data_IF_525959127681
#
_entry.id   IF_525959127681
#
_cell.length_a   1.000
_cell.length_b   1.000
_cell.length_c   1.000
_cell.angle_alpha   90.00
_cell.angle_beta   90.00
_cell.angle_gamma   90.00
#
_symmetry.space_group_name_H-M   'P 1'
#
loop_
_entity.id
_entity.type
_entity.pdbx_description
1 polymer ?
#
# COMPACT_ATOMS: atom_id res chain seq x y z
N UNK A 1 -25.61 -16.55 -76.33
CA UNK A 1 -24.34 -16.97 -75.95
C UNK A 1 -23.65 -15.90 -74.98
N UNK A 2 -24.05 -16.16 -73.57
CA UNK A 2 -23.90 -15.07 -72.86
C UNK A 2 -22.57 -15.58 -72.06
N UNK A 3 -21.26 -15.30 -72.17
CA UNK A 3 -20.64 -15.96 -71.30
C UNK A 3 -20.17 -15.15 -70.02
N UNK A 4 -20.15 -15.92 -68.69
CA UNK A 4 -20.01 -15.15 -67.36
C UNK A 4 -18.54 -15.62 -67.22
N UNK A 5 -17.73 -14.21 -66.93
CA UNK A 5 -16.61 -14.14 -66.38
C UNK A 5 -16.69 -14.19 -65.08
N UNK A 6 -15.79 -16.09 -64.22
CA UNK A 6 -15.58 -16.30 -62.83
C UNK A 6 -14.47 -15.08 -62.40
N UNK A 7 -14.82 -14.29 -61.79
CA UNK A 7 -13.53 -13.74 -61.08
C UNK A 7 -13.17 -14.19 -59.79
N UNK A 8 -11.89 -15.28 -59.57
CA UNK A 8 -11.33 -16.00 -58.59
C UNK A 8 -10.79 -14.86 -57.56
N UNK A 9 -11.26 -15.11 -56.59
CA UNK A 9 -10.75 -13.85 -55.46
C UNK A 9 -9.91 -14.45 -54.84
N UNK A 10 -8.46 -14.14 -54.69
CA UNK A 10 -7.29 -15.06 -54.61
C UNK A 10 -7.38 -14.63 -52.64
N UNK A 11 -7.66 -15.38 -51.70
CA UNK A 11 -7.64 -15.11 -50.50
C UNK A 11 -5.93 -15.21 -49.94
N UNK A 12 -4.91 -14.12 -50.07
CA UNK A 12 -3.84 -14.28 -49.74
C UNK A 12 -3.87 -14.18 -48.41
N UNK A 13 -3.33 -15.40 -47.60
CA UNK A 13 -3.38 -15.63 -46.41
C UNK A 13 -2.37 -14.85 -45.74
N UNK A 14 -1.97 -14.00 -45.18
CA UNK A 14 -0.83 -13.42 -44.16
C UNK A 14 -0.58 -14.62 -43.86
N UNK A 15 0.62 -14.97 -44.00
CA UNK A 15 1.57 -16.20 -43.13
C UNK A 15 1.88 -14.94 -42.02
N UNK A 16 1.37 -14.83 -40.37
CA UNK A 16 2.12 -13.98 -39.41
C UNK A 16 3.30 -14.55 -38.84
N UNK A 17 4.52 -14.24 -39.61
CA UNK A 17 5.78 -14.68 -39.02
C UNK A 17 5.79 -15.12 -37.45
N UNK A 18 6.00 -16.11 -37.08
CA UNK A 18 6.03 -16.51 -36.22
C UNK A 18 7.76 -16.45 -35.72
N UNK A 19 8.20 -15.34 -35.14
CA UNK A 19 9.55 -14.77 -35.29
C UNK A 19 9.77 -15.43 -33.98
N UNK A 20 10.82 -15.62 -33.34
CA UNK A 20 11.92 -16.74 -32.68
C UNK A 20 12.54 -15.51 -31.43
N UNK A 21 11.66 -16.36 -29.94
CA UNK A 21 12.32 -15.64 -29.03
C UNK A 21 13.79 -15.66 -28.55
N UNK A 22 14.44 -14.58 -28.35
CA UNK A 22 15.75 -13.97 -28.30
C UNK A 22 15.96 -14.03 -26.45
N UNK A 23 16.95 -14.37 -26.01
CA UNK A 23 17.16 -13.73 -24.63
C UNK A 23 18.22 -12.63 -24.69
N UNK A 24 17.41 -11.84 -23.65
CA UNK A 24 18.36 -10.00 -23.63
C UNK A 24 19.77 -10.20 -23.40
N UNK A 25 19.85 -11.37 -22.24
CA UNK A 25 21.19 -11.40 -21.45
C UNK A 25 21.16 -13.44 -20.51
N UNK A 26 22.38 -13.76 -20.50
CA UNK A 26 21.99 -14.98 -19.43
C UNK A 26 22.01 -14.88 -17.95
N UNK A 27 22.04 -13.26 -17.91
CA UNK A 27 21.87 -13.01 -16.01
C UNK A 27 19.93 -12.53 -16.07
N UNK A 28 19.38 -12.58 -17.30
CA UNK A 28 17.56 -12.25 -17.56
C UNK A 28 17.31 -14.02 -18.00
N UNK A 29 15.81 -14.58 -17.78
CA UNK A 29 15.27 -15.32 -18.37
C UNK A 29 14.53 -15.27 -19.74
N UNK A 30 14.17 -16.13 -20.18
CA UNK A 30 13.64 -16.11 -21.70
C UNK A 30 12.17 -14.82 -21.88
N UNK A 31 11.62 -15.22 -20.13
CA UNK A 31 10.56 -13.78 -20.65
C UNK A 31 11.17 -12.75 -18.77
N UNK A 32 11.50 -11.61 -19.64
CA UNK A 32 11.82 -10.42 -18.30
C UNK A 32 10.87 -10.42 -17.45
N UNK A 33 10.91 -10.86 -16.27
CA UNK A 33 9.93 -10.89 -14.97
C UNK A 33 9.86 -9.28 -14.62
N UNK A 34 9.33 -9.15 -13.95
CA UNK A 34 9.01 -8.21 -12.89
C UNK A 34 9.80 -7.78 -11.62
N UNK A 35 10.39 -8.90 -11.36
CA UNK A 35 11.61 -8.81 -10.38
C UNK A 35 12.85 -8.45 -11.02
N UNK A 36 13.10 -9.18 -12.22
CA UNK A 36 14.50 -9.22 -12.93
C UNK A 36 14.23 -6.96 -13.76
N UNK A 37 12.72 -6.98 -14.33
CA UNK A 37 12.69 -5.86 -14.48
C UNK A 37 12.82 -4.50 -13.73
N UNK A 38 12.57 -5.19 -12.30
CA UNK A 38 12.88 -3.73 -11.43
C UNK A 38 14.17 -3.81 -10.58
N UNK A 39 14.93 -4.73 -10.95
CA UNK A 39 16.66 -5.15 -10.26
C UNK A 39 17.12 -4.66 -10.96
N UNK A 40 17.32 -4.80 -12.63
CA UNK A 40 17.86 -4.25 -13.71
C UNK A 40 17.86 -2.78 -14.08
N UNK A 41 16.21 -2.21 -14.28
CA UNK A 41 15.78 -1.24 -14.82
C UNK A 41 15.87 -1.39 -16.27
N UNK A 42 15.53 -2.42 -16.53
CA UNK A 42 15.00 -2.94 -17.83
C UNK A 42 14.30 -1.48 -18.81
N UNK A 43 13.12 -2.14 -17.87
CA UNK A 43 11.81 -1.31 -18.74
C UNK A 43 11.39 0.01 -17.53
N UNK A 44 12.06 0.99 -17.21
CA UNK A 44 11.69 1.75 -16.03
C UNK A 44 10.24 2.46 -16.09
N UNK A 45 10.02 2.79 -17.67
CA UNK A 45 8.95 3.78 -17.68
C UNK A 45 7.65 3.14 -18.18
N UNK A 46 7.91 1.50 -17.61
CA UNK A 46 6.52 0.81 -18.02
C UNK A 46 5.62 0.85 -16.71
N UNK A 47 4.32 1.77 -17.02
CA UNK A 47 3.24 1.33 -15.71
C UNK A 47 2.82 -0.06 -16.08
N UNK A 48 2.38 -0.57 -14.72
CA UNK A 48 1.74 -1.83 -15.02
C UNK A 48 2.87 -2.83 -15.50
N UNK A 49 3.87 -3.19 -15.52
CA UNK A 49 4.32 -4.21 -16.24
C UNK A 49 4.34 -5.34 -15.37
N UNK A 50 4.48 -6.37 -16.01
CA UNK A 50 4.13 -8.01 -15.48
C UNK A 50 5.12 -8.97 -15.99
N UNK A 51 5.62 -8.59 -17.40
CA UNK A 51 6.76 -9.55 -17.77
C UNK A 51 6.52 -8.72 -19.38
N UNK A 52 7.99 -9.14 -20.08
CA UNK A 52 8.20 -8.85 -21.33
C UNK A 52 9.28 -10.31 -21.78
N UNK A 53 8.42 -10.41 -23.19
CA UNK A 53 9.57 -11.02 -24.26
C UNK A 53 10.07 -10.38 -25.32
N UNK A 54 11.11 -10.67 -25.77
CA UNK A 54 11.73 -10.20 -27.13
C UNK A 54 11.99 -11.31 -28.04
N UNK A 55 11.30 -10.74 -29.26
CA UNK A 55 11.38 -11.36 -30.15
C UNK A 55 11.78 -11.11 -31.48
N UNK A 56 12.31 -12.13 -32.33
CA UNK A 56 13.57 -11.50 -33.83
C UNK A 56 12.07 -11.03 -34.74
N UNK A 57 12.26 -10.19 -35.46
CA UNK A 57 11.17 -9.94 -36.78
C UNK A 57 12.33 -10.15 -37.66
N UNK A 58 13.46 -10.06 -37.89
CA UNK A 58 14.51 -10.22 -38.44
C UNK A 58 15.97 -9.76 -38.34
N UNK A 59 16.82 -10.03 -39.08
CA UNK A 59 18.74 -10.06 -38.23
C UNK A 59 18.58 -8.82 -38.02
N UNK A 60 17.92 -7.46 -37.58
CA UNK A 60 18.53 -6.39 -37.66
C UNK A 60 17.02 -5.86 -36.96
N UNK A 61 16.02 -6.22 -36.63
CA UNK A 61 14.65 -5.58 -36.02
C UNK A 61 14.18 -6.74 -35.04
N UNK A 62 13.33 -5.91 -34.28
CA UNK A 62 13.05 -7.64 -32.87
C UNK A 62 12.01 -6.18 -32.66
N UNK A 63 11.33 -7.00 -31.97
CA UNK A 63 9.83 -6.13 -31.11
C UNK A 63 9.53 -7.08 -30.00
N UNK A 64 9.38 -6.11 -28.97
CA UNK A 64 9.20 -6.65 -27.44
C UNK A 64 7.77 -6.31 -27.35
N UNK A 65 7.11 -7.80 -26.80
CA UNK A 65 5.94 -8.39 -26.39
C UNK A 65 5.63 -8.02 -24.94
N UNK A 66 4.78 -7.02 -24.52
CA UNK A 66 4.41 -6.18 -23.01
C UNK A 66 3.33 -6.95 -22.60
N UNK A 67 3.35 -7.87 -21.59
CA UNK A 67 1.93 -7.71 -20.63
C UNK A 67 2.02 -6.77 -19.94
N UNK A 68 1.21 -6.20 -19.39
CA UNK A 68 0.72 -5.43 -18.38
C UNK A 68 -0.78 -5.26 -17.88
N UNK A 69 -0.56 -5.00 -16.65
CA UNK A 69 -1.76 -4.96 -15.77
C UNK A 69 -2.18 -3.41 -15.62
N UNK A 70 -3.39 -2.92 -15.95
CA UNK A 70 -4.07 -1.98 -15.53
C UNK A 70 -5.52 -2.08 -15.00
N UNK A 71 -5.99 -2.03 -14.00
CA UNK A 71 -7.33 -2.25 -13.21
C UNK A 71 -7.34 -3.53 -13.40
N UNK A 72 -5.91 -4.66 -13.01
CA UNK A 72 -6.33 -6.38 -13.49
C UNK A 72 -7.12 -6.70 -14.53
N UNK A 73 -7.14 -5.96 -15.63
CA UNK A 73 -6.78 -6.37 -17.13
C UNK A 73 -5.94 -6.30 -17.67
N UNK A 74 -5.19 -7.39 -17.92
CA UNK A 74 -4.09 -7.77 -18.85
C UNK A 74 -4.43 -7.37 -20.17
N UNK A 75 -3.45 -6.56 -20.70
CA UNK A 75 -3.49 -6.10 -22.37
C UNK A 75 -1.56 -6.71 -22.50
N UNK A 76 -2.19 -6.91 -23.50
CA UNK A 76 -1.01 -7.47 -24.51
C UNK A 76 -0.65 -6.87 -26.01
N UNK A 77 0.80 -6.28 -25.68
CA UNK A 77 1.04 -5.23 -26.99
C UNK A 77 2.45 -5.58 -27.49
N UNK A 78 2.78 -5.17 -28.51
CA UNK A 78 3.56 -5.24 -29.17
C UNK A 78 4.76 -4.04 -29.63
N UNK A 79 5.99 -4.10 -29.12
CA UNK A 79 6.80 -2.73 -29.61
C UNK A 79 8.04 -2.75 -30.96
N UNK A 80 8.27 -2.18 -31.15
CA UNK A 80 9.62 -2.16 -32.51
C UNK A 80 10.44 -1.89 -31.14
N UNK A 81 11.65 -2.99 -31.53
CA UNK A 81 13.08 -2.80 -31.38
C UNK A 81 14.18 -2.63 -31.92
N UNK A 82 14.23 -1.39 -32.15
CA UNK A 82 15.98 -1.34 -33.29
C UNK A 82 17.25 -2.16 -31.82
N UNK A 83 18.24 -2.96 -33.81
CA UNK A 83 19.61 -3.53 -32.98
C UNK A 83 20.00 -3.00 -31.77
N UNK A 84 20.53 -1.55 -32.48
CA UNK A 84 21.10 -0.50 -31.49
C UNK A 84 20.59 -0.48 -30.21
N UNK A 85 19.23 -0.42 -29.94
CA UNK A 85 18.80 -0.39 -28.72
C UNK A 85 18.31 -1.55 -27.97
N UNK A 86 18.49 -2.98 -28.74
CA UNK A 86 18.71 -4.31 -28.38
C UNK A 86 20.33 -4.53 -27.62
N UNK A 87 21.04 -4.11 -28.39
CA UNK A 87 22.70 -4.03 -27.66
C UNK A 87 22.81 -3.31 -26.65
N UNK A 88 22.13 -1.88 -26.82
CA UNK A 88 22.43 -0.97 -25.65
C UNK A 88 21.83 -1.75 -24.36
N UNK A 89 20.39 -2.37 -24.54
CA UNK A 89 19.88 -3.01 -23.30
C UNK A 89 20.72 -4.06 -22.39
N UNK A 90 20.95 -4.77 -23.48
CA UNK A 90 21.86 -6.21 -23.33
C UNK A 90 23.48 -5.57 -22.80
N UNK A 91 23.97 -4.78 -23.22
CA UNK A 91 25.04 -3.77 -22.30
C UNK A 91 24.80 -3.56 -21.11
N UNK A 92 24.19 -2.74 -20.67
CA UNK A 92 23.19 -1.78 -19.91
C UNK A 92 23.01 -3.34 -19.18
N UNK A 93 22.15 -4.25 -19.13
CA UNK A 93 22.08 -5.80 -18.39
C UNK A 93 23.63 -6.14 -18.03
N UNK A 94 24.27 -6.79 -18.79
CA UNK A 94 25.59 -7.46 -18.59
C UNK A 94 26.68 -6.92 -17.70
N UNK A 95 26.59 -5.41 -17.23
CA UNK A 95 27.37 -4.73 -16.59
C UNK A 95 27.31 -4.88 -15.18
N UNK A 96 25.64 -5.01 -14.71
CA UNK A 96 25.37 -5.36 -13.56
C UNK A 96 25.49 -6.75 -12.93
N UNK A 97 25.64 -6.09 -11.62
CA UNK A 97 25.59 -7.92 -10.79
C UNK A 97 24.36 -8.93 -10.79
N UNK A 98 25.26 -9.94 -10.77
CA UNK A 98 23.58 -11.48 -10.62
C UNK A 98 22.50 -11.22 -9.96
N UNK A 99 21.50 -10.90 -10.75
CA UNK A 99 19.95 -11.58 -9.73
C UNK A 99 20.41 -12.88 -9.07
N UNK A 100 20.68 -12.43 -7.31
CA UNK A 100 20.86 -13.53 -6.76
C UNK A 100 19.47 -13.15 -5.84
N UNK A 101 19.19 -14.53 -5.07
CA UNK A 101 18.15 -14.47 -3.77
C UNK A 101 18.29 -13.09 -2.39
N UNK A 102 19.67 -13.18 -2.41
CA UNK A 102 19.75 -12.33 -1.61
C UNK A 102 19.54 -10.64 -1.97
N UNK A 103 19.92 -10.54 -3.40
CA UNK A 103 19.58 -9.29 -3.93
C UNK A 103 17.91 -9.38 -3.69
N UNK A 104 17.49 -10.04 -3.92
CA UNK A 104 16.56 -9.97 -4.09
C UNK A 104 15.42 -9.74 -2.46
N UNK A 105 16.04 -10.19 -1.73
CA UNK A 105 15.86 -10.09 -0.30
C UNK A 105 15.94 -8.63 0.22
N UNK A 106 17.23 -8.02 -0.31
CA UNK A 106 17.65 -6.88 -0.32
C UNK A 106 17.03 -5.52 -0.99
N UNK A 107 16.51 -6.17 -2.51
CA UNK A 107 15.29 -5.05 -3.20
C UNK A 107 14.51 -4.82 -2.30
N UNK A 108 13.50 -6.21 -1.53
CA UNK A 108 12.35 -5.86 -1.06
C UNK A 108 12.39 -5.53 0.36
N UNK A 109 13.71 -5.20 1.18
CA UNK A 109 14.11 -5.16 2.49
C UNK A 109 13.70 -3.84 2.92
N UNK A 110 13.57 -3.35 1.70
CA UNK A 110 13.18 -1.50 1.99
C UNK A 110 11.72 -1.75 2.16
N UNK A 111 10.95 -2.29 1.18
CA UNK A 111 9.58 -2.50 1.52
C UNK A 111 8.78 -3.38 2.14
N UNK A 112 8.09 -3.37 3.41
CA UNK A 112 7.15 -3.74 4.37
C UNK A 112 6.50 -4.98 3.51
N UNK A 113 6.22 -5.18 2.39
CA UNK A 113 5.26 -5.95 1.51
C UNK A 113 5.83 -7.22 1.68
N UNK A 114 6.94 -7.77 2.09
CA UNK A 114 7.46 -9.50 2.35
C UNK A 114 6.73 -9.64 4.04
N UNK A 115 6.90 -8.53 4.77
CA UNK A 115 6.77 -8.61 5.71
C UNK A 115 5.02 -8.08 6.20
N UNK A 116 4.38 -7.28 5.32
CA UNK A 116 2.62 -7.34 5.23
C UNK A 116 2.12 -8.04 6.38
N UNK A 117 2.25 -9.29 5.72
CA UNK A 117 1.00 -10.40 6.29
C UNK A 117 1.45 -11.10 7.94
N UNK A 118 2.50 -10.65 8.62
CA UNK A 118 3.35 -11.02 9.92
C UNK A 118 3.27 -9.87 10.54
N UNK A 119 3.01 -8.75 10.20
CA UNK A 119 2.85 -7.38 10.49
C UNK A 119 1.73 -7.56 11.29
N UNK A 120 0.38 -7.15 10.30
CA UNK A 120 -1.01 -7.35 10.47
C UNK A 120 -1.26 -8.63 11.13
N UNK A 121 -0.74 -9.61 10.93
CA UNK A 121 -1.15 -10.42 11.67
C UNK A 121 -0.61 -10.24 13.06
N UNK A 122 -0.20 -10.08 13.56
CA UNK A 122 1.20 -9.42 14.82
C UNK A 122 -0.01 -8.47 15.63
N UNK A 123 -0.44 -7.50 14.82
CA UNK A 123 -1.75 -6.33 15.28
C UNK A 123 -2.19 -7.00 16.27
N UNK A 124 -2.71 -6.11 17.42
CA UNK A 124 -3.49 -6.49 18.03
C UNK A 124 -5.00 -6.08 17.60
N UNK A 125 -5.91 -6.97 18.01
CA UNK A 125 -7.20 -6.92 16.93
C UNK A 125 -8.35 -6.94 18.32
N UNK A 126 -9.48 -5.73 18.22
CA UNK A 126 -9.66 -4.86 17.32
C UNK A 126 -8.98 -3.60 17.08
N UNK A 127 -8.23 -2.82 16.20
CA UNK A 127 -8.00 -1.78 15.93
C UNK A 127 -8.12 -0.82 14.91
N UNK A 128 -8.14 0.20 15.08
CA UNK A 128 -8.26 1.51 14.43
C UNK A 128 -7.32 1.98 13.04
N UNK A 129 -7.79 1.07 11.52
CA UNK A 129 -6.34 1.37 10.54
C UNK A 129 -7.02 2.55 9.39
N UNK A 130 -6.26 3.02 8.73
CA UNK A 130 -6.46 3.73 7.54
C UNK A 130 -5.94 3.01 6.62
N UNK A 131 -6.56 2.63 5.34
CA UNK A 131 -6.63 1.25 4.26
C UNK A 131 -6.64 2.66 3.40
N UNK A 132 -5.57 2.95 1.91
CA UNK A 132 -5.79 3.35 0.84
C UNK A 132 -5.71 2.24 0.21
N UNK A 133 -6.92 2.25 -0.74
CA UNK A 133 -7.01 1.40 -1.86
C UNK A 133 -6.61 1.17 -2.78
N UNK A 134 -6.20 0.41 -3.60
CA UNK A 134 -6.13 1.27 -5.44
C UNK A 134 -7.15 1.81 -6.23
N UNK A 135 -7.01 2.36 -6.53
CA UNK A 135 -8.33 3.74 -7.42
C UNK A 135 -8.57 4.93 -6.37
N UNK A 136 -7.79 5.27 -5.51
CA UNK A 136 -8.11 6.53 -4.34
C UNK A 136 -8.96 6.40 -3.77
N UNK A 137 -9.57 5.32 -3.18
CA UNK A 137 -10.83 4.96 -1.90
C UNK A 137 -9.29 4.70 -0.84
N UNK A 138 -9.89 5.97 -0.01
CA UNK A 138 -9.27 5.59 1.33
C UNK A 138 -10.61 5.62 2.26
N UNK A 139 -10.09 4.02 3.10
CA UNK A 139 -11.16 3.64 3.89
C UNK A 139 -10.30 4.11 5.20
N UNK A 140 -11.80 3.80 6.41
CA UNK A 140 -11.24 4.45 7.33
C UNK A 140 -12.34 3.45 8.24
N UNK A 141 -11.05 2.73 9.38
CA UNK A 141 -12.62 1.39 10.29
C UNK A 141 -11.90 1.04 11.27
N UNK A 142 -12.49 -0.05 11.76
CA UNK A 142 -11.30 -0.67 12.56
C UNK A 142 -10.61 -2.06 12.17
N UNK A 143 -10.40 -2.84 12.07
CA UNK A 143 -9.70 -4.08 11.55
C UNK A 143 -9.90 -4.97 12.54
N UNK A 144 -10.95 -6.21 12.20
CA UNK A 144 -11.56 -6.93 13.04
C UNK A 144 -10.63 -8.17 13.55
N UNK A 145 -10.01 -8.52 12.07
CA UNK A 145 -9.48 -9.83 11.91
C UNK A 145 -8.88 -9.58 10.73
N UNK A 146 -7.48 -10.66 10.51
CA UNK A 146 -7.05 -11.00 9.34
C UNK A 146 -6.55 -12.44 9.09
N UNK A 147 -6.99 -12.88 7.74
CA UNK A 147 -7.37 -14.15 7.65
C UNK A 147 -7.27 -14.23 6.25
N UNK A 148 -6.56 -15.62 6.03
CA UNK A 148 -6.53 -16.03 4.56
C UNK A 148 -5.84 -14.47 3.65
N UNK A 149 -5.14 -13.30 4.07
CA UNK A 149 -4.93 -12.56 2.90
C UNK A 149 -5.69 -11.04 3.05
N UNK A 150 -7.18 -11.52 3.80
CA UNK A 150 -8.15 -10.53 3.78
C UNK A 150 -8.21 -9.98 5.02
N UNK A 151 -8.78 -8.84 4.70
CA UNK A 151 -8.49 -7.86 6.11
C UNK A 151 -10.55 -7.78 5.58
N UNK A 152 -10.67 -8.03 7.09
CA UNK A 152 -11.88 -7.73 7.66
C UNK A 152 -11.98 -6.06 8.58
N UNK A 153 -12.75 -5.42 7.73
CA UNK A 153 -12.39 -4.05 8.83
C UNK A 153 -14.15 -3.39 8.63
N UNK A 154 -14.20 -2.86 9.57
CA UNK A 154 -16.05 -2.43 10.17
C UNK A 154 -15.65 -1.02 9.97
N UNK A 155 -16.31 -0.25 8.86
CA UNK A 155 -16.65 0.67 8.75
C UNK A 155 -17.80 1.41 9.21
N UNK A 156 -18.16 2.80 9.26
CA UNK A 156 -19.95 3.37 9.58
C UNK A 156 -20.46 2.89 8.79
N UNK A 157 -20.33 2.31 7.56
CA UNK A 157 -21.26 1.84 6.84
C UNK A 157 -21.67 0.49 6.81
N UNK A 158 -20.75 -0.38 6.94
CA UNK A 158 -20.85 -2.07 8.04
C UNK A 158 -19.61 -2.26 7.60
N UNK A 159 -19.43 -3.78 7.31
CA UNK A 159 -18.17 -5.01 7.31
C UNK A 159 -17.25 -4.92 6.16
N UNK A 160 -16.60 -4.15 5.38
CA UNK A 160 -16.18 -4.36 4.51
C UNK A 160 -14.74 -5.31 4.48
N UNK A 161 -14.77 -6.53 3.33
CA UNK A 161 -13.39 -7.41 3.30
C UNK A 161 -12.81 -7.11 2.50
N UNK A 162 -11.06 -6.78 2.15
CA UNK A 162 -10.28 -5.90 1.80
C UNK A 162 -9.17 -7.01 1.52
N UNK A 163 -9.07 -7.71 0.07
CA UNK A 163 -7.55 -8.35 -0.03
C UNK A 163 -6.48 -7.43 0.01
N UNK A 164 -5.66 -8.82 0.49
CA UNK A 164 -4.03 -8.01 1.20
C UNK A 164 -3.04 -7.02 -0.24
N UNK A 165 -3.43 -7.73 -1.66
CA UNK A 165 -3.29 -7.50 -2.64
C UNK A 165 -3.57 -6.04 -3.62
N UNK A 166 -4.92 -5.61 -2.85
CA UNK A 166 -5.36 -4.52 -3.44
C UNK A 166 -4.94 -2.95 -2.54
N UNK A 167 -4.03 -3.27 -1.17
CA UNK A 167 -3.74 -2.30 -0.38
C UNK A 167 -2.64 -1.42 -0.94
N UNK A 168 -2.66 -0.29 -0.72
CA UNK A 168 -1.39 0.91 -1.56
C UNK A 168 -0.42 0.89 -0.06
N UNK A 169 -1.72 1.24 0.86
CA UNK A 169 -1.22 1.59 1.97
C UNK A 169 -1.73 1.69 3.18
N UNK A 170 -1.28 0.46 4.49
CA UNK A 170 -2.28 0.66 5.59
C UNK A 170 -1.42 1.58 6.64
N UNK A 171 -1.91 2.82 7.28
CA UNK A 171 -1.86 2.77 8.75
C UNK A 171 -2.44 2.56 9.95
N UNK A 172 -1.78 2.21 10.92
CA UNK A 172 -2.15 2.09 12.24
C UNK A 172 -1.66 2.86 13.54
N UNK A 173 -2.44 2.71 14.09
CA UNK A 173 -1.67 2.87 15.57
C UNK A 173 -1.19 2.02 16.66
N UNK A 174 0.10 2.28 17.08
CA UNK A 174 0.55 1.33 17.96
C UNK A 174 -0.56 1.05 19.28
N UNK A 175 -0.67 0.24 20.03
CA UNK A 175 -1.25 0.27 20.94
C UNK A 175 -1.04 1.24 22.16
N UNK A 176 -1.84 1.88 22.75
CA UNK A 176 -1.94 2.86 23.76
C UNK A 176 -1.24 1.96 25.45
N UNK A 177 -0.86 0.64 25.88
CA UNK A 177 -0.27 0.04 26.17
C UNK A 177 0.76 0.64 26.74
N UNK A 178 1.58 1.32 25.95
CA UNK A 178 3.38 1.82 26.28
C UNK A 178 2.72 3.28 26.92
N UNK A 179 1.74 3.83 27.01
CA UNK A 179 1.00 5.04 27.81
C UNK A 179 0.01 4.56 29.05
N UNK A 180 0.04 3.43 29.37
CA UNK A 180 -0.69 2.86 30.76
C UNK A 180 -0.11 3.84 32.21
N UNK A 181 1.25 3.82 32.14
CA UNK A 181 1.81 4.88 33.26
C UNK A 181 1.53 5.86 33.19
N UNK A 182 0.86 6.57 32.16
CA UNK A 182 -0.30 8.23 32.30
C UNK A 182 -1.21 8.30 32.85
N UNK A 183 -1.93 6.79 33.01
CA UNK A 183 -3.13 6.81 33.73
C UNK A 183 -3.26 7.27 34.99
N UNK A 184 -2.83 7.01 35.89
CA UNK A 184 -2.82 7.77 37.27
C UNK A 184 -2.50 9.39 36.94
N UNK A 185 -1.45 9.34 36.32
CA UNK A 185 -1.05 11.30 36.13
C UNK A 185 -2.60 11.83 35.71
N UNK A 186 -2.91 11.45 34.54
CA UNK A 186 -4.26 12.18 33.74
C UNK A 186 -5.41 11.85 35.18
N UNK A 187 -5.83 11.17 35.39
CA UNK A 187 -6.90 10.82 36.93
C UNK A 187 -6.92 11.63 37.67
N UNK A 188 -5.33 11.77 37.87
CA UNK A 188 -5.24 12.88 39.12
C UNK A 188 -5.39 14.81 38.67
N UNK A 189 -4.68 15.05 37.61
CA UNK A 189 -4.76 16.32 36.70
C UNK A 189 -6.41 16.55 36.59
N UNK A 190 -6.88 15.67 36.10
CA UNK A 190 -8.70 15.94 35.56
C UNK A 190 -9.27 15.86 36.83
N UNK A 191 -9.24 15.23 37.80
CA UNK A 191 -9.69 15.52 39.21
C UNK A 191 -9.44 17.14 39.33
N UNK A 192 -8.07 17.39 39.52
CA UNK A 192 -7.73 18.93 39.80
C UNK A 192 -8.66 19.82 39.03
N UNK A 193 -8.59 19.41 37.52
CA UNK A 193 -9.39 20.45 36.49
C UNK A 193 -10.78 20.77 37.17
N UNK A 194 -11.49 19.44 37.37
CA UNK A 194 -13.11 19.50 37.82
C UNK A 194 -12.86 20.34 39.25
N UNK A 195 -11.88 20.14 39.88
CA UNK A 195 -11.85 20.95 41.29
C UNK A 195 -11.95 22.42 41.12
N UNK A 196 -10.90 22.75 39.96
CA UNK A 196 -10.17 24.48 39.59
C UNK A 196 -11.84 24.74 39.19
N UNK A 197 -12.54 23.96 38.28
CA UNK A 197 -13.83 24.68 37.61
C UNK A 197 -14.85 24.74 38.59
N UNK A 198 -15.11 24.00 39.72
CA UNK A 198 -16.03 23.96 40.80
C UNK A 198 -15.43 25.41 41.73
N UNK A 199 -14.12 25.41 41.99
CA UNK A 199 -13.75 26.68 42.57
C UNK A 199 -14.18 27.84 41.93
N UNK A 200 -13.70 27.93 40.73
CA UNK A 200 -14.53 28.87 39.30
C UNK A 200 -16.03 29.52 39.64
N UNK A 201 -16.82 28.13 39.55
CA UNK A 201 -18.18 28.43 39.59
C UNK A 201 -18.83 29.10 40.81
N UNK A 202 -18.13 28.68 42.09
CA UNK A 202 -18.43 28.95 43.51
C UNK A 202 -17.90 30.67 44.02
N UNK A 203 -16.73 30.98 43.08
CA UNK A 203 -16.33 31.76 43.01
C UNK A 203 -17.19 33.11 42.43
N UNK A 204 -17.88 32.41 41.20
CA UNK A 204 -18.81 33.44 40.97
C UNK A 204 -20.17 33.53 41.26
N UNK A 205 -20.84 32.17 42.10
CA UNK A 205 -22.19 32.38 42.80
C UNK A 205 -22.41 32.94 43.96
N UNK A 206 -20.84 32.85 44.76
CA UNK A 206 -20.49 32.50 46.43
C UNK A 206 -21.67 32.35 47.19
N UNK A 207 -21.83 31.07 46.85
CA UNK A 207 -22.86 30.09 47.38
C UNK A 207 -22.13 30.04 48.88
N UNK A 208 -23.21 29.45 49.83
CA UNK A 208 -23.21 29.05 51.77
C UNK A 208 -21.87 28.32 51.29
N UNK A 209 -21.15 28.11 52.40
CA UNK A 209 -20.26 26.75 52.88
C UNK A 209 -20.40 25.62 52.85
N UNK A 210 -21.66 25.10 52.52
CA UNK A 210 -21.88 23.63 53.05
C UNK A 210 -22.21 23.96 51.31
N UNK A 211 -22.71 24.39 50.78
CA UNK A 211 -23.06 24.84 49.17
C UNK A 211 -21.90 24.36 48.31
N UNK A 212 -20.59 25.21 49.16
CA UNK A 212 -19.52 25.69 48.57
C UNK A 212 -18.89 24.10 48.20
N UNK A 213 -19.18 23.32 49.58
CA UNK A 213 -18.38 22.47 49.64
C UNK A 213 -18.78 20.58 48.64
N UNK A 214 -20.13 20.83 48.72
CA UNK A 214 -21.46 20.30 47.53
C UNK A 214 -20.60 20.34 46.01
N UNK A 215 -20.53 21.99 46.01
CA UNK A 215 -20.12 22.07 44.30
C UNK A 215 -18.78 21.61 44.00
N UNK A 216 -17.21 21.57 44.98
CA UNK A 216 -16.52 21.45 45.03
C UNK A 216 -16.08 19.47 45.02
N UNK A 217 -16.82 18.95 45.48
CA UNK A 217 -17.09 18.02 45.56
C UNK A 217 -17.46 16.67 44.14
N UNK A 218 -18.88 17.85 43.91
CA UNK A 218 -19.34 17.21 42.39
C UNK A 218 -18.11 17.75 41.79
N UNK A 219 -17.70 18.70 41.31
CA UNK A 219 -16.52 19.04 40.39
C UNK A 219 -15.54 18.14 40.42
N UNK A 220 -14.91 17.68 41.62
CA UNK A 220 -14.26 16.49 41.64
C UNK A 220 -14.22 15.34 40.67
N UNK A 221 -15.71 14.76 41.52
CA UNK A 221 -16.31 13.24 41.05
C UNK A 221 -16.38 13.66 39.48
N UNK A 222 -17.18 15.07 39.12
CA UNK A 222 -17.13 15.28 37.23
C UNK A 222 -15.83 14.77 36.62
N UNK A 223 -14.65 15.63 36.88
CA UNK A 223 -13.44 15.66 36.87
C UNK A 223 -12.71 14.17 36.52
N UNK A 224 -13.38 13.10 37.35
CA UNK A 224 -12.45 11.74 37.83
C UNK A 224 -13.70 11.21 36.70
N UNK A 225 -14.93 11.36 36.67
CA UNK A 225 -15.51 10.27 35.68
C UNK A 225 -15.15 10.54 34.30
N UNK A 226 -14.57 12.22 33.58
CA UNK A 226 -14.22 12.49 32.58
C UNK A 226 -12.60 11.76 32.46
N UNK A 227 -12.25 11.35 33.53
CA UNK A 227 -10.56 10.79 33.08
C UNK A 227 -10.30 9.86 32.70
N UNK A 228 -10.95 8.93 32.28
CA UNK A 228 -11.32 7.84 31.13
C UNK A 228 -11.06 8.28 29.48
N UNK A 229 -11.94 9.07 29.73
CA UNK A 229 -11.98 9.50 28.03
C UNK A 229 -10.63 10.77 27.54
N UNK A 230 -10.46 11.66 28.76
CA UNK A 230 -9.25 12.23 28.65
C UNK A 230 -7.70 11.65 28.37
N UNK A 231 -7.86 9.99 28.85
CA UNK A 231 -6.86 9.30 29.21
C UNK A 231 -7.07 8.48 27.40
N UNK A 232 -8.12 8.55 27.19
CA UNK A 232 -7.77 7.63 25.64
C UNK A 232 -6.90 8.74 24.81
N UNK A 233 -7.78 10.67 25.02
CA UNK A 233 -7.69 10.96 23.90
C UNK A 233 -6.22 11.71 24.12
N UNK A 234 -5.46 11.70 24.90
CA UNK A 234 -4.16 12.20 25.31
C UNK A 234 -3.23 10.78 24.43
N UNK A 235 -3.65 9.79 24.59
CA UNK A 235 -2.70 8.56 24.72
C UNK A 235 -3.12 8.82 23.16
N UNK A 236 -3.81 8.49 22.58
CA UNK A 236 -4.77 8.56 21.03
C UNK A 236 -3.44 10.08 20.16
N UNK A 237 -3.48 10.74 20.87
CA UNK A 237 -2.48 11.71 20.21
C UNK A 237 -0.59 11.62 20.32
N UNK A 238 -0.93 10.94 21.48
CA UNK A 238 0.93 11.04 21.51
C UNK A 238 1.18 9.76 21.01
N UNK A 239 0.38 8.31 20.61
CA UNK A 239 0.36 7.39 19.96
C UNK A 239 1.13 7.70 18.62
N UNK A 240 2.14 7.85 18.26
CA UNK A 240 2.56 7.34 16.39
C UNK A 240 1.96 6.86 15.90
N UNK A 241 1.54 7.69 14.47
CA UNK A 241 0.95 6.55 13.43
C UNK A 241 1.96 5.96 12.63
N UNK A 242 2.22 4.60 12.36
CA UNK A 242 2.97 3.59 11.47
C UNK A 242 2.07 3.25 10.44
N UNK A 243 3.27 3.68 9.35
CA UNK A 243 2.37 3.46 7.99
C UNK A 243 3.14 2.58 6.72
N UNK A 244 2.68 1.81 6.65
CA UNK A 244 3.60 0.16 6.03
C UNK A 244 3.04 0.35 4.46
N UNK A 245 4.23 0.91 3.75
CA UNK A 245 3.22 0.96 2.26
C UNK A 245 3.99 -0.42 1.60
N UNK A 246 2.51 -0.87 1.08
CA UNK A 246 2.75 -2.30 0.57
C UNK A 246 2.98 -1.97 -0.99
N UNK A 247 2.30 -0.94 -1.63
CA UNK A 247 2.36 -0.77 -3.18
C UNK A 247 3.84 0.01 -3.98
N UNK A 248 4.30 -0.23 -4.55
CA UNK A 248 5.45 -0.16 -5.16
C UNK A 248 5.43 1.43 -5.70
N UNK A 249 4.22 1.45 -6.48
CA UNK A 249 4.05 2.83 -7.18
C UNK A 249 4.02 4.04 -5.91
N UNK A 250 3.69 3.39 -4.63
CA UNK A 250 3.79 4.92 -3.84
C UNK A 250 5.38 4.65 -3.10
N UNK A 251 5.55 3.65 -3.08
CA UNK A 251 7.13 3.68 -2.22
C UNK A 251 8.13 4.78 -2.98
N UNK A 252 7.96 4.33 -4.96
CA UNK A 252 9.12 5.07 -5.68
C UNK A 252 8.58 6.60 -5.39
N UNK A 253 7.03 6.98 -5.34
CA UNK A 253 7.00 8.54 -4.91
C UNK A 253 7.30 8.99 -3.94
N UNK A 254 7.25 8.35 -2.48
CA UNK A 254 8.06 9.01 -1.53
C UNK A 254 9.61 9.18 -1.78
N UNK A 255 10.24 8.27 -2.28
CA UNK A 255 11.52 8.07 -2.57
C UNK A 255 12.04 9.66 -3.33
N UNK A 256 11.02 9.88 -4.16
CA UNK A 256 11.35 11.23 -4.89
C UNK A 256 10.93 12.27 -4.31
N UNK A 257 10.29 12.34 -3.15
CA UNK A 257 10.30 13.89 -2.44
C UNK A 257 11.60 13.92 -1.96
#
# INVERSE_FOLDING_TARGET
MTKKHFIGFFFLGSLLAQGEVVILSPKVGTEIDIHENRFYRIFPRMKGFVNAQIISVSDKSYRVRFVTSKRRKKKTFDKPLSLKRFVSMQNYVNRQPGFTEEARIAMYAGMDFLRAVEIISDLHKPQFVKIFHHGRKRLTGTLLSFQDNILNVQTPVGNEKISLEYVETISYRLSTSEYLFLKPYIYAVSGIIGLSMAQLYNMQRSPRLDESWYFRFNGTMIGLIFSGELFDAITTLLTPTETFILSQEQYEKIKTQ
#
